data_IF_036708617148
#
_entry.id   IF_036708617148
#
_cell.length_a   1.000
_cell.length_b   1.000
_cell.length_c   1.000
_cell.angle_alpha   90.00
_cell.angle_beta   90.00
_cell.angle_gamma   90.00
#
_symmetry.space_group_name_H-M   'P 1'
#
loop_
_entity.id
_entity.type
_entity.pdbx_description
1 polymer ?
#
# COMPACT_ATOMS: atom_id res chain seq x y z
N UNK A 1 16.55 -5.64 -32.73
CA UNK A 1 16.07 -6.42 -31.78
C UNK A 1 16.86 -5.95 -30.59
N UNK A 2 15.21 -6.02 -29.94
CA UNK A 2 15.40 -5.32 -28.64
C UNK A 2 15.46 -6.50 -27.84
N UNK A 3 16.21 -6.43 -26.35
CA UNK A 3 16.39 -7.68 -25.63
C UNK A 3 15.09 -7.06 -24.61
N UNK A 4 14.53 -8.39 -24.47
CA UNK A 4 13.00 -8.15 -23.48
C UNK A 4 14.21 -8.45 -21.92
N UNK A 5 14.17 -6.87 -21.28
CA UNK A 5 14.36 -7.00 -20.08
C UNK A 5 13.33 -7.80 -19.15
N UNK A 6 13.07 -8.24 -17.81
CA UNK A 6 12.37 -8.52 -17.16
C UNK A 6 12.76 -7.98 -15.82
N UNK A 7 12.03 -7.21 -15.05
CA UNK A 7 12.47 -6.44 -14.15
C UNK A 7 12.87 -7.70 -12.82
N UNK A 8 13.07 -7.95 -12.00
CA UNK A 8 13.67 -8.41 -10.85
C UNK A 8 12.92 -8.16 -9.94
N UNK A 9 12.31 -9.03 -8.97
CA UNK A 9 12.07 -8.10 -7.96
C UNK A 9 12.78 -7.91 -6.74
N UNK A 10 12.13 -6.88 -6.04
CA UNK A 10 12.89 -6.55 -4.58
C UNK A 10 13.22 -7.55 -3.87
N UNK A 11 14.55 -7.34 -2.94
CA UNK A 11 14.72 -8.26 -2.34
C UNK A 11 14.54 -8.00 -0.83
N UNK A 12 14.47 -8.76 0.35
CA UNK A 12 13.74 -7.80 1.51
C UNK A 12 14.41 -7.14 2.04
N UNK A 13 15.81 -6.89 1.88
CA UNK A 13 16.23 -5.69 2.59
C UNK A 13 15.85 -4.33 1.45
N UNK A 14 15.65 -4.46 -0.06
CA UNK A 14 15.29 -3.07 -0.72
C UNK A 14 13.87 -3.54 -0.50
N UNK A 15 13.18 -4.04 0.25
CA UNK A 15 11.87 -4.09 0.35
C UNK A 15 11.70 -3.27 1.43
N UNK A 16 12.04 -3.73 2.57
CA UNK A 16 12.19 -2.91 3.93
C UNK A 16 12.82 -1.49 3.46
N UNK A 17 13.35 -0.82 2.64
CA UNK A 17 14.08 0.33 2.40
C UNK A 17 13.21 1.09 2.14
N UNK A 18 12.53 0.57 0.75
CA UNK A 18 11.06 1.06 0.30
C UNK A 18 9.92 1.35 1.34
N UNK A 19 10.04 0.37 1.91
CA UNK A 19 8.94 0.78 3.18
C UNK A 19 8.76 1.94 3.59
N UNK A 20 9.74 1.59 4.40
CA UNK A 20 10.76 2.47 5.87
C UNK A 20 10.52 3.67 4.99
N UNK A 21 11.33 4.19 3.77
CA UNK A 21 10.97 5.41 2.92
C UNK A 21 10.13 5.98 3.13
N UNK A 22 8.92 5.47 2.78
CA UNK A 22 7.60 5.98 2.48
C UNK A 22 6.67 6.01 3.89
N UNK A 23 6.68 4.86 4.57
CA UNK A 23 6.22 4.83 5.92
C UNK A 23 6.77 5.76 6.95
N UNK A 24 7.62 5.85 7.45
CA UNK A 24 8.15 7.30 8.07
C UNK A 24 9.21 7.97 7.50
N UNK A 25 8.65 8.43 6.70
CA UNK A 25 8.50 10.04 5.94
C UNK A 25 8.00 11.13 6.86
N UNK A 26 9.05 12.20 7.26
CA UNK A 26 8.49 13.26 8.02
C UNK A 26 8.39 12.80 9.73
N UNK A 27 8.71 11.74 9.98
CA UNK A 27 8.60 11.22 11.46
C UNK A 27 10.50 11.24 12.02
N UNK A 28 10.94 12.33 12.01
CA UNK A 28 12.33 12.11 12.72
C UNK A 28 12.50 12.22 14.19
N UNK A 29 11.15 12.52 14.76
CA UNK A 29 11.31 12.41 16.03
C UNK A 29 10.42 11.44 17.06
N UNK A 30 10.50 10.49 16.43
CA UNK A 30 10.51 9.22 17.31
C UNK A 30 11.23 8.98 18.20
N UNK A 31 10.62 8.33 19.13
CA UNK A 31 11.25 7.71 20.45
C UNK A 31 12.26 6.17 19.51
N UNK A 32 13.74 6.13 20.11
CA UNK A 32 14.35 4.68 19.80
C UNK A 32 13.50 3.16 19.85
N UNK A 33 13.51 3.45 20.97
CA UNK A 33 12.27 2.10 20.83
C UNK A 33 11.39 1.73 20.12
N UNK A 34 10.54 3.16 19.85
CA UNK A 34 9.27 2.92 19.12
C UNK A 34 9.91 2.41 18.11
N UNK A 35 10.71 2.99 16.94
CA UNK A 35 11.30 2.80 15.78
C UNK A 35 11.75 1.19 16.01
N UNK A 36 12.17 0.97 16.34
CA UNK A 36 12.64 -0.51 16.83
C UNK A 36 11.83 -1.37 16.69
N UNK A 37 10.75 -1.27 17.32
CA UNK A 37 8.77 -1.75 17.07
C UNK A 37 8.81 -1.96 15.88
N UNK A 38 8.58 -0.38 15.64
CA UNK A 38 7.83 0.01 13.99
C UNK A 38 8.82 -1.10 12.71
N UNK A 39 10.20 -1.54 12.87
CA UNK A 39 10.52 -1.80 11.87
C UNK A 39 10.62 -3.07 12.17
N UNK A 40 10.44 -3.53 13.52
CA UNK A 40 10.21 -5.50 13.52
C UNK A 40 8.83 -5.82 12.53
N UNK A 41 8.00 -5.24 12.98
CA UNK A 41 6.78 -5.13 12.38
C UNK A 41 6.91 -5.07 10.91
N UNK A 42 7.09 -3.92 10.60
CA UNK A 42 7.31 -3.70 9.08
C UNK A 42 8.11 -4.45 8.02
N UNK A 43 9.37 -4.50 8.93
CA UNK A 43 10.03 -5.85 8.41
C UNK A 43 8.97 -7.21 8.03
N UNK A 44 8.28 -7.79 8.95
CA UNK A 44 7.47 -8.51 8.99
C UNK A 44 6.33 -8.63 7.44
N UNK A 45 5.97 -7.47 7.48
CA UNK A 45 4.82 -6.79 6.18
C UNK A 45 5.62 -7.17 5.00
N UNK A 46 6.52 -6.16 4.99
CA UNK A 46 7.14 -5.67 3.41
C UNK A 46 7.88 -7.12 2.76
N UNK A 47 8.08 -8.52 3.73
CA UNK A 47 8.15 -9.65 3.76
C UNK A 47 6.88 -10.29 2.39
N UNK A 48 5.96 -9.55 3.49
CA UNK A 48 4.69 -10.89 2.77
C UNK A 48 4.11 -10.26 1.42
N UNK A 49 4.74 -9.22 1.50
CA UNK A 49 4.33 -8.38 -0.30
C UNK A 49 5.41 -8.74 -1.46
N UNK A 50 6.02 -10.05 -0.68
CA UNK A 50 6.92 -10.34 -2.15
C UNK A 50 7.32 -9.98 -3.02
N UNK A 51 8.47 -8.53 -2.50
CA UNK A 51 9.16 -7.93 -3.53
C UNK A 51 8.83 -7.37 -4.27
N UNK A 52 7.19 -7.28 -4.10
CA UNK A 52 6.46 -6.58 -5.26
C UNK A 52 6.95 -4.64 -4.73
N UNK A 53 6.86 -3.57 -5.95
CA UNK A 53 7.37 -2.52 -5.16
C UNK A 53 5.87 -1.86 -5.40
N UNK A 54 5.27 -2.10 -5.75
CA UNK A 54 3.55 -1.55 -5.82
C UNK A 54 2.60 -2.32 -4.72
N UNK A 55 2.49 -3.70 -4.52
CA UNK A 55 2.28 -3.57 -3.04
C UNK A 55 3.24 -3.08 -1.94
N UNK A 56 4.41 -2.86 -1.81
CA UNK A 56 5.08 -2.24 -0.70
C UNK A 56 4.77 -0.55 -0.93
N UNK A 57 4.60 0.03 -1.53
CA UNK A 57 4.30 1.44 -1.96
C UNK A 57 2.99 1.88 -1.28
N UNK A 58 2.01 0.58 -1.60
CA UNK A 58 0.57 1.07 -1.14
C UNK A 58 0.78 0.51 0.39
N UNK A 59 1.03 -0.48 0.77
CA UNK A 59 1.39 -0.83 2.27
C UNK A 59 2.20 0.21 2.81
N UNK A 60 3.38 1.12 2.61
CA UNK A 60 3.93 2.29 3.02
C UNK A 60 3.05 3.74 3.12
N UNK A 61 2.30 3.84 2.15
CA UNK A 61 1.16 4.85 2.03
C UNK A 61 0.03 4.62 3.47
N UNK A 62 -0.41 3.85 3.21
CA UNK A 62 -1.64 3.22 4.15
C UNK A 62 -0.50 3.31 5.86
N UNK A 63 0.53 2.68 6.19
CA UNK A 63 1.14 3.27 7.42
C UNK A 63 1.59 4.64 7.59
N UNK A 64 1.76 5.21 6.73
CA UNK A 64 1.93 6.65 7.00
C UNK A 64 1.29 7.13 7.41
N UNK A 65 -0.11 7.11 7.38
CA UNK A 65 -1.46 7.35 8.04
C UNK A 65 -1.58 6.94 9.21
N UNK A 66 -1.06 5.98 9.74
CA UNK A 66 -0.81 5.51 11.22
C UNK A 66 -0.01 5.59 12.11
N UNK A 67 -0.30 6.45 13.37
CA UNK A 67 0.41 7.02 14.38
C UNK A 67 0.76 6.39 14.96
N UNK A 68 0.87 5.44 15.45
CA UNK A 68 0.63 4.16 16.93
C UNK A 68 1.29 2.67 16.08
N UNK A 69 2.12 1.95 17.06
CA UNK A 69 2.18 0.81 17.10
C UNK A 69 1.38 -0.42 17.06
N UNK A 70 0.11 0.08 17.73
CA UNK A 70 -1.12 -0.37 17.67
C UNK A 70 -2.02 -0.92 16.26
N UNK A 71 -1.65 0.72 15.85
CA UNK A 71 -2.72 0.74 14.38
C UNK A 71 -2.10 0.00 13.28
N UNK A 72 -0.49 -0.17 13.56
CA UNK A 72 0.63 -1.24 12.59
C UNK A 72 0.46 -2.49 13.08
N UNK A 73 0.02 -2.73 14.18
CA UNK A 73 -0.62 -4.26 14.48
C UNK A 73 -1.59 -4.02 14.21
N UNK A 74 -2.46 -3.81 14.16
CA UNK A 74 -3.99 -3.95 13.48
C UNK A 74 -3.82 -4.12 11.54
N UNK A 75 -3.27 -3.40 11.04
CA UNK A 75 -2.55 -3.20 9.60
C UNK A 75 -2.07 -4.71 9.45
N UNK A 76 -0.94 -5.30 10.10
CA UNK A 76 -0.41 -6.70 10.01
C UNK A 76 -1.65 -7.66 10.16
N UNK A 77 -2.21 -7.61 11.33
CA UNK A 77 -3.66 -8.72 11.67
C UNK A 77 -4.48 -8.60 10.27
N UNK A 78 -4.74 -7.44 9.52
CA UNK A 78 -5.95 -7.70 8.86
C UNK A 78 -5.20 -8.17 7.10
N UNK A 79 -3.55 -7.73 7.16
CA UNK A 79 -3.09 -8.88 6.25
C UNK A 79 -3.36 -10.11 6.00
N UNK A 80 -2.88 -10.53 7.56
CA UNK A 80 -3.03 -12.02 7.70
C UNK A 80 -4.35 -12.51 7.57
N UNK A 81 -5.36 -12.05 8.07
CA UNK A 81 -7.12 -12.38 7.71
C UNK A 81 -7.35 -12.79 6.90
N UNK A 82 -6.79 -11.60 5.47
CA UNK A 82 -7.51 -11.24 3.97
C UNK A 82 -6.75 -12.83 3.40
N UNK A 83 -5.71 -12.97 3.78
CA UNK A 83 -4.63 -14.21 3.27
C UNK A 83 -5.72 -15.22 3.64
N UNK A 84 -6.01 -15.93 5.03
CA UNK A 84 -6.76 -16.72 5.46
C UNK A 84 -8.31 -16.98 5.23
N UNK A 85 -8.93 -16.04 5.27
CA UNK A 85 -10.35 -16.73 5.05
C UNK A 85 -11.29 -15.83 3.75
N UNK A 86 -10.61 -16.13 2.62
CA UNK A 86 -11.59 -16.66 1.48
C UNK A 86 -10.62 -15.71 -0.16
N UNK A 87 -9.43 -16.35 -0.79
CA UNK A 87 -9.60 -16.71 -2.33
C UNK A 87 -9.07 -17.84 -2.55
N UNK A 88 -9.81 -18.89 -2.56
CA UNK A 88 -9.62 -20.08 -3.26
C UNK A 88 -8.67 -20.08 -4.55
N UNK A 89 -7.57 -19.40 -4.47
CA UNK A 89 -6.89 -19.57 -5.78
C UNK A 89 -5.21 -19.67 -5.37
N UNK A 90 -4.66 -20.12 -5.62
CA UNK A 90 -3.07 -20.68 -6.15
C UNK A 90 -2.21 -19.76 -5.50
N UNK A 91 -1.63 -18.89 -4.39
CA UNK A 91 -0.64 -18.61 -4.30
C UNK A 91 0.02 -17.32 -5.26
N UNK A 92 -0.73 -16.87 -6.26
CA UNK A 92 -0.08 -16.26 -7.31
C UNK A 92 0.47 -14.33 -6.57
N UNK A 93 1.51 -14.13 -7.30
CA UNK A 93 1.91 -12.81 -6.85
C UNK A 93 0.84 -11.77 -7.15
N UNK A 94 0.12 -11.94 -7.94
CA UNK A 94 -1.00 -11.04 -7.92
C UNK A 94 -1.74 -10.72 -7.07
N UNK A 95 -2.63 -12.06 -6.23
CA UNK A 95 -2.99 -11.74 -4.97
C UNK A 95 -2.70 -10.83 -4.09
N UNK A 96 -1.51 -10.71 -3.82
CA UNK A 96 -1.04 -10.13 -2.66
C UNK A 96 -1.08 -8.50 -3.04
N UNK A 97 -0.64 -7.98 -4.18
CA UNK A 97 -1.27 -6.70 -4.45
C UNK A 97 -2.54 -6.44 -3.93
N UNK A 98 -3.52 -7.11 -4.74
CA UNK A 98 -5.20 -7.00 -4.60
C UNK A 98 -5.56 -6.37 -3.17
N UNK A 99 -5.06 -7.63 -2.26
CA UNK A 99 -5.30 -7.94 -1.10
C UNK A 99 -4.31 -6.18 -0.20
N UNK A 100 -3.32 -5.78 -0.39
CA UNK A 100 -3.44 -4.81 0.04
C UNK A 100 -4.02 -3.40 -0.77
N UNK A 101 -3.81 -3.61 -1.68
CA UNK A 101 -4.99 -2.30 -2.37
C UNK A 101 -6.30 -2.39 -2.00
N UNK A 102 -6.92 -3.67 -1.61
CA UNK A 102 -8.54 -3.79 -1.05
C UNK A 102 -8.40 -3.17 0.69
N UNK A 103 -7.45 -3.63 0.98
CA UNK A 103 -7.43 -3.22 2.42
C UNK A 103 -6.78 -1.60 2.90
N UNK A 104 -6.09 -1.29 1.83
CA UNK A 104 -5.56 0.45 1.70
C UNK A 104 -7.07 1.17 1.36
N UNK A 105 -8.05 0.40 0.58
CA UNK A 105 -9.33 1.36 -0.31
C UNK A 105 -10.03 1.27 1.06
N UNK A 106 -10.00 0.01 1.81
CA UNK A 106 -10.94 0.06 2.94
C UNK A 106 -10.75 0.84 4.58
N UNK A 107 -9.60 1.00 4.72
CA UNK A 107 -9.28 2.01 5.44
C UNK A 107 -9.45 3.67 4.82
N UNK A 108 -9.60 3.84 3.21
CA UNK A 108 -9.92 5.11 3.59
C UNK A 108 -11.02 5.74 3.91
N UNK A 109 -10.77 7.20 4.39
CA UNK A 109 -12.12 7.83 4.92
C UNK A 109 -12.95 8.01 3.79
N UNK A 110 -14.80 7.33 4.44
CA UNK A 110 -15.50 7.41 3.62
C UNK A 110 -15.46 8.68 2.10
N UNK A 111 -15.30 9.86 2.02
CA UNK A 111 -15.25 11.05 1.16
C UNK A 111 -14.22 10.52 -0.14
N UNK A 112 -12.65 9.88 0.91
CA UNK A 112 -11.81 9.39 -0.06
C UNK A 112 -12.55 8.77 -1.01
N UNK A 113 -13.11 7.34 -0.27
CA UNK A 113 -13.43 6.17 -0.89
C UNK A 113 -14.23 6.72 -2.38
N UNK A 114 -15.07 7.64 -2.14
CA UNK A 114 -15.84 8.12 -3.23
C UNK A 114 -14.83 9.28 -4.40
N UNK A 115 -14.18 9.79 -3.83
CA UNK A 115 -13.30 10.41 -4.87
C UNK A 115 -12.25 9.30 -5.40
N UNK A 116 -11.98 8.16 -4.95
CA UNK A 116 -10.79 7.86 -5.65
C UNK A 116 -11.56 6.15 -6.83
N UNK A 117 -13.03 6.33 -6.42
CA UNK A 117 -13.84 5.20 -7.54
C UNK A 117 -14.11 5.99 -9.00
N UNK A 118 -13.75 7.52 -8.41
CA UNK A 118 -14.30 8.38 -10.21
C UNK A 118 -12.83 7.98 -11.14
N UNK A 119 -11.72 7.46 -10.64
CA UNK A 119 -10.84 7.07 -11.34
C UNK A 119 -11.55 5.84 -12.06
N UNK A 120 -12.37 5.17 -11.85
CA UNK A 120 -13.35 3.58 -12.32
C UNK A 120 -13.86 4.23 -13.90
N UNK A 121 -14.13 5.67 -13.95
CA UNK A 121 -14.56 6.30 -15.01
C UNK A 121 -14.06 6.47 -16.24
N UNK A 122 -12.52 6.62 -16.10
CA UNK A 122 -11.86 6.64 -17.30
C UNK A 122 -11.37 5.25 -17.66
N UNK A 123 -10.78 5.56 -19.07
CA UNK A 123 -9.99 4.15 -19.86
C UNK A 123 -8.46 3.98 -19.10
N UNK A 124 -8.52 2.68 -19.47
CA UNK A 124 -7.00 2.10 -18.74
C UNK A 124 -6.00 3.19 -19.07
N UNK A 125 -4.79 3.57 -18.57
CA UNK A 125 -3.85 4.20 -18.96
C UNK A 125 -4.26 5.52 -19.19
N UNK A 126 -5.30 6.52 -18.98
CA UNK A 126 -5.99 7.57 -19.69
C UNK A 126 -5.41 8.69 -18.54
N UNK A 127 -4.56 9.50 -18.98
CA UNK A 127 -4.02 10.60 -18.31
C UNK A 127 -4.90 11.64 -17.97
N UNK A 128 -5.37 11.68 -16.69
CA UNK A 128 -6.57 12.38 -15.92
C UNK A 128 -5.76 13.90 -15.79
N UNK A 129 -6.34 14.81 -16.22
CA UNK A 129 -6.15 16.51 -15.74
C UNK A 129 -6.48 16.90 -14.45
N UNK A 130 -6.00 16.96 -13.79
CA UNK A 130 -5.96 17.13 -11.99
C UNK A 130 -7.36 18.16 -12.12
N UNK A 131 -7.35 19.50 -12.43
CA UNK A 131 -7.88 20.62 -12.37
C UNK A 131 -9.60 20.21 -12.87
N UNK A 132 -9.66 19.52 -14.21
CA UNK A 132 -11.30 19.07 -13.68
C UNK A 132 -11.57 17.64 -13.07
N UNK A 133 -10.66 16.75 -12.45
CA UNK A 133 -11.57 15.76 -11.88
C UNK A 133 -11.50 16.57 -10.43
N UNK A 134 -11.01 17.26 -9.84
CA UNK A 134 -11.06 18.23 -8.24
C UNK A 134 -12.67 18.95 -9.09
N UNK A 135 -12.96 19.23 -9.61
CA UNK A 135 -14.49 20.10 -10.10
C UNK A 135 -14.88 19.11 -10.56
N UNK A 136 -14.62 17.55 -10.84
CA UNK A 136 -16.20 16.92 -10.31
C UNK A 136 -16.07 16.92 -9.01
N UNK A 137 -15.03 16.05 -8.84
CA UNK A 137 -15.42 15.97 -6.67
C UNK A 137 -16.09 16.96 -5.95
N UNK A 138 -15.66 18.14 -6.69
CA UNK A 138 -16.81 19.62 -5.87
C UNK A 138 -17.88 19.54 -6.71
N UNK A 139 -18.29 19.44 -7.48
CA UNK A 139 -19.53 19.53 -7.91
C UNK A 139 -21.08 18.49 -7.21
N UNK A 140 -20.16 17.22 -7.14
CA UNK A 140 -20.83 15.89 -6.55
C UNK A 140 -20.54 15.91 -4.66
N UNK A 141 -20.02 16.56 -3.99
CA UNK A 141 -20.00 16.51 -3.11
C UNK A 141 -19.31 16.51 -2.04
#
# INVERSE_FOLDING_TARGET
RGVLHEPKLLTHEESWELLEKISLSGRENLEPMLVKKLEEIGKQMAIRCGGLPLAITVLGGLLAMKGTLNEWQRVQENIKSYVSNGGTCNGSKNMMVADVLSLSYEDLPPHLKQCFLYFAHYPEDYEVHVGTLVSYWIAEG
#
